data_IF_264304794523
#
_entry.id   IF_264304794523
#
_cell.length_a   1.000
_cell.length_b   1.000
_cell.length_c   1.000
_cell.angle_alpha   90.00
_cell.angle_beta   90.00
_cell.angle_gamma   90.00
#
_symmetry.space_group_name_H-M   'P 1'
#
loop_
_entity.id
_entity.type
_entity.pdbx_description
1 polymer ?
#
# COMPACT_ATOMS: atom_id res chain seq x y z
N UNK A 1 4.78 -39.89 22.17
CA UNK A 1 5.46 -38.76 20.94
C UNK A 1 4.08 -38.06 19.91
N UNK A 2 3.35 -37.29 20.70
CA UNK A 2 2.10 -36.86 20.03
C UNK A 2 2.12 -35.04 20.30
N UNK A 3 3.24 -34.66 20.99
CA UNK A 3 3.04 -33.21 20.89
C UNK A 3 3.45 -32.22 20.14
N UNK A 4 4.89 -32.96 19.24
CA UNK A 4 5.30 -32.60 17.98
C UNK A 4 4.26 -31.93 16.85
N UNK A 5 2.91 -33.00 16.85
CA UNK A 5 1.78 -32.77 15.65
C UNK A 5 1.14 -32.11 15.85
N UNK A 6 0.97 -31.49 17.09
CA UNK A 6 0.01 -30.46 17.52
C UNK A 6 0.67 -28.80 16.95
N UNK A 7 2.08 -28.82 17.75
CA UNK A 7 2.94 -27.87 17.35
C UNK A 7 2.81 -27.26 15.46
N UNK A 8 3.03 -28.35 14.79
CA UNK A 8 3.00 -28.04 13.26
C UNK A 8 1.45 -27.81 12.62
N UNK A 9 0.15 -28.30 13.60
CA UNK A 9 -0.95 -27.91 12.87
C UNK A 9 -1.31 -26.63 13.40
N UNK A 10 -0.80 -26.03 14.12
CA UNK A 10 -0.52 -24.29 15.12
C UNK A 10 -0.26 -23.70 14.52
N UNK A 11 0.85 -23.78 13.56
CA UNK A 11 2.07 -23.24 12.57
C UNK A 11 1.24 -22.67 11.29
N UNK A 12 0.25 -23.83 10.36
CA UNK A 12 -0.53 -23.78 9.50
C UNK A 12 -1.80 -23.16 9.45
N UNK A 13 -2.34 -23.29 11.09
CA UNK A 13 -3.33 -22.53 11.17
C UNK A 13 -3.48 -20.93 11.65
N UNK A 14 -2.35 -20.48 11.88
CA UNK A 14 -1.62 -19.13 12.04
C UNK A 14 -1.49 -18.70 10.26
N UNK A 15 -1.37 -18.88 9.23
CA UNK A 15 -1.19 -18.33 8.19
C UNK A 15 -2.40 -18.54 7.24
N UNK A 16 -3.12 -18.83 8.03
CA UNK A 16 -5.03 -18.81 7.02
C UNK A 16 -5.45 -17.04 8.04
N UNK A 17 -5.36 -15.93 6.54
CA UNK A 17 -6.21 -14.76 6.64
C UNK A 17 -5.43 -13.53 5.89
N UNK A 18 -3.96 -13.60 5.60
CA UNK A 18 -3.54 -12.51 5.59
C UNK A 18 -2.62 -12.36 4.83
N UNK A 19 -2.46 -13.20 3.71
CA UNK A 19 -1.69 -13.14 2.26
C UNK A 19 -2.32 -11.87 1.39
N UNK A 20 -2.10 -11.03 1.87
CA UNK A 20 -2.35 -9.59 0.85
C UNK A 20 -1.88 -9.82 -0.70
N UNK A 21 -2.71 -9.76 -1.54
CA UNK A 21 -2.71 -9.94 -2.57
C UNK A 21 -1.57 -9.13 -3.28
N UNK A 22 -0.83 -8.36 -2.61
CA UNK A 22 0.62 -7.42 -3.05
C UNK A 22 1.86 -7.60 -2.81
N UNK A 23 1.79 -8.19 -1.54
CA UNK A 23 3.13 -9.01 -1.36
C UNK A 23 3.43 -10.02 -2.34
N UNK A 24 4.90 -9.93 -2.37
CA UNK A 24 5.30 -10.64 -4.08
C UNK A 24 5.04 -10.30 -5.42
N UNK A 25 3.66 -9.05 -5.42
CA UNK A 25 3.64 -8.49 -6.83
C UNK A 25 4.41 -7.79 -7.20
N UNK A 26 4.02 -8.06 -8.53
CA UNK A 26 5.02 -6.40 -9.63
C UNK A 26 3.51 -6.05 -10.12
N UNK A 27 3.66 -4.68 -10.23
CA UNK A 27 2.26 -4.12 -10.49
C UNK A 27 2.88 -2.97 -11.61
N UNK A 28 2.54 -2.78 -12.88
CA UNK A 28 2.39 -1.15 -13.67
C UNK A 28 1.70 -0.29 -13.02
N UNK A 29 2.76 0.96 -12.59
CA UNK A 29 2.04 2.15 -12.23
C UNK A 29 1.40 2.96 -13.37
N UNK A 30 0.32 2.79 -13.08
CA UNK A 30 -0.52 4.61 -14.12
C UNK A 30 -1.00 5.21 -12.98
N UNK A 31 -0.73 6.98 -13.75
CA UNK A 31 -1.95 7.83 -13.31
C UNK A 31 -2.14 8.40 -14.27
N UNK A 32 -3.44 9.39 -14.62
CA UNK A 32 -3.91 9.79 -15.76
C UNK A 32 -4.05 9.31 -16.73
N UNK A 33 -4.36 7.38 -16.81
CA UNK A 33 -4.11 7.02 -17.61
C UNK A 33 -2.58 6.77 -18.77
N UNK A 34 -1.85 7.53 -18.29
CA UNK A 34 -0.32 7.23 -18.51
C UNK A 34 0.01 6.33 -17.24
N UNK A 35 1.13 5.31 -18.50
CA UNK A 35 1.82 4.55 -17.32
C UNK A 35 3.54 5.25 -17.18
N UNK A 36 3.61 5.50 -15.53
CA UNK A 36 4.59 6.25 -14.62
C UNK A 36 5.93 5.72 -14.50
N UNK A 37 5.47 4.38 -13.93
CA UNK A 37 6.76 3.10 -14.16
C UNK A 37 6.27 1.81 -13.16
N UNK A 38 6.94 0.92 -12.50
CA UNK A 38 6.47 -0.32 -11.95
C UNK A 38 6.84 -0.38 -10.33
N UNK A 39 6.16 -0.92 -9.65
CA UNK A 39 6.49 -0.88 -8.43
C UNK A 39 6.44 -2.64 -8.15
N UNK A 40 7.41 -3.23 -7.39
CA UNK A 40 7.14 -4.60 -6.73
C UNK A 40 7.20 -4.43 -5.38
N UNK A 41 6.53 -5.14 -4.85
CA UNK A 41 6.21 -5.11 -3.46
C UNK A 41 6.81 -6.36 -2.75
N UNK A 42 8.04 -6.46 -1.95
CA UNK A 42 8.77 -7.34 -1.19
C UNK A 42 8.07 -7.28 0.03
N UNK A 43 8.83 -7.86 0.74
CA UNK A 43 8.42 -8.25 2.72
C UNK A 43 7.80 -6.36 2.84
N UNK A 44 8.70 -5.88 3.24
CA UNK A 44 9.18 -4.59 3.84
C UNK A 44 9.50 -3.38 2.78
N UNK A 45 9.19 -3.94 1.98
CA UNK A 45 9.87 -2.58 0.52
C UNK A 45 9.01 -2.94 -0.37
N UNK A 46 8.65 -1.73 -1.06
CA UNK A 46 8.27 -1.60 -2.53
C UNK A 46 9.29 -0.75 -3.25
N UNK A 47 9.97 -1.40 -4.30
CA UNK A 47 10.83 -1.44 -5.14
C UNK A 47 10.23 -1.12 -6.88
N UNK A 48 10.92 0.72 -6.45
CA UNK A 48 10.17 1.08 -7.77
C UNK A 48 11.19 1.85 -8.79
N UNK A 49 10.33 1.20 -9.71
CA UNK A 49 10.86 2.02 -11.40
C UNK A 49 10.47 2.65 -11.92
N UNK A 50 10.68 4.03 -12.05
CA UNK A 50 9.85 5.38 -13.01
C UNK A 50 11.58 5.70 -13.94
N UNK A 51 11.58 7.03 -13.59
CA UNK A 51 12.71 7.62 -14.23
C UNK A 51 14.19 7.59 -13.63
N UNK A 52 13.95 7.12 -12.34
CA UNK A 52 14.90 5.83 -11.24
C UNK A 52 14.80 5.33 -10.41
N UNK A 53 15.20 4.38 -9.78
CA UNK A 53 15.64 3.21 -9.01
C UNK A 53 15.23 3.67 -8.03
N UNK A 54 14.31 3.54 -7.16
CA UNK A 54 14.23 3.70 -5.60
C UNK A 54 13.42 2.86 -5.15
N UNK A 55 13.31 3.05 -3.51
CA UNK A 55 12.85 1.99 -2.71
C UNK A 55 12.13 2.72 -1.23
N UNK A 56 10.60 2.56 -1.04
CA UNK A 56 10.38 3.00 0.11
C UNK A 56 9.71 1.45 0.94
N UNK A 57 9.54 2.19 2.36
CA UNK A 57 9.41 0.95 3.26
C UNK A 57 8.36 1.39 3.00
N UNK A 58 7.48 0.12 3.10
CA UNK A 58 6.00 0.29 3.12
C UNK A 58 4.93 -1.24 4.29
N UNK A 59 4.00 -1.10 4.56
CA UNK A 59 3.38 -2.33 4.66
C UNK A 59 1.76 -2.01 4.76
N UNK A 60 1.01 -2.87 5.05
CA UNK A 60 -0.40 -2.67 4.49
C UNK A 60 -1.16 -3.36 5.50
N UNK A 61 -2.25 -2.82 6.31
CA UNK A 61 -3.27 -3.21 7.21
C UNK A 61 -4.54 -3.58 6.87
N UNK A 62 -4.92 -4.29 7.36
CA UNK A 62 -6.87 -4.67 7.19
C UNK A 62 -7.79 -4.48 8.21
N UNK A 63 -8.44 -3.16 8.39
CA UNK A 63 -9.63 -2.85 9.33
C UNK A 63 -11.25 -3.46 8.83
N UNK A 64 -11.43 -4.48 9.07
CA UNK A 64 -12.65 -4.83 8.29
C UNK A 64 -12.29 -4.88 7.60
N UNK A 65 -13.30 -4.91 6.60
CA UNK A 65 -13.31 -5.66 4.85
C UNK A 65 -12.60 -4.56 4.36
N UNK A 66 -11.81 -3.78 4.61
CA UNK A 66 -11.01 -2.57 3.51
C UNK A 66 -9.57 -2.53 4.13
N UNK A 67 -8.29 -2.73 3.07
CA UNK A 67 -7.27 -2.76 3.10
C UNK A 67 -6.45 -1.34 2.76
N UNK A 68 -5.54 -1.04 3.79
CA UNK A 68 -4.78 0.32 3.68
C UNK A 68 -3.49 -0.17 3.47
N UNK A 69 -2.54 0.60 2.35
CA UNK A 69 -1.22 1.07 2.28
C UNK A 69 -0.51 1.71 2.93
N UNK A 70 0.29 1.80 3.96
CA UNK A 70 1.12 2.81 4.19
C UNK A 70 2.54 2.62 3.67
N UNK A 71 2.75 4.08 2.82
CA UNK A 71 4.38 3.72 1.84
C UNK A 71 4.89 5.32 2.54
N UNK A 72 5.87 4.74 2.80
CA UNK A 72 6.79 6.40 2.57
C UNK A 72 6.89 7.07 1.50
N UNK A 73 7.24 8.28 1.53
CA UNK A 73 7.40 9.11 0.13
C UNK A 73 8.26 8.92 -0.78
N UNK A 74 7.91 9.08 -2.44
CA UNK A 74 8.41 8.51 -2.71
C UNK A 74 9.13 9.69 -4.25
N UNK A 75 10.07 10.56 -3.88
CA UNK A 75 10.52 11.66 -4.47
C UNK A 75 9.82 11.93 -6.14
N UNK A 76 9.89 12.80 -6.59
CA UNK A 76 9.80 12.82 -8.35
C UNK A 76 10.84 12.29 -9.05
N UNK A 77 11.91 12.69 -8.94
CA UNK A 77 12.99 12.00 -9.44
C UNK A 77 12.85 10.60 -9.40
N UNK A 78 12.14 10.08 -8.87
CA UNK A 78 11.91 8.22 -8.79
C UNK A 78 11.09 8.08 -9.56
N UNK A 79 9.31 8.90 -8.91
CA UNK A 79 8.08 8.57 -10.16
C UNK A 79 7.81 9.58 -9.81
N UNK A 80 7.63 10.20 -11.05
CA UNK A 80 7.27 11.13 -11.51
C UNK A 80 5.52 11.59 -11.69
N UNK A 81 5.08 11.14 -10.52
CA UNK A 81 3.18 11.63 -10.17
C UNK A 81 3.34 12.47 -9.95
N UNK A 82 1.81 13.36 -10.08
CA UNK A 82 1.32 14.51 -9.70
C UNK A 82 1.77 14.80 -7.94
N UNK A 83 2.25 15.75 -7.61
CA UNK A 83 2.17 15.96 -6.43
C UNK A 83 1.02 16.10 -5.28
N UNK A 84 -0.17 16.00 -5.91
CA UNK A 84 -1.63 16.10 -5.04
C UNK A 84 -1.73 14.93 -4.79
N UNK A 85 -1.13 13.58 -5.39
CA UNK A 85 -1.23 12.43 -4.69
C UNK A 85 -0.76 12.28 -3.71
N UNK A 86 0.11 12.65 -3.01
CA UNK A 86 0.67 12.69 -1.72
C UNK A 86 -0.19 13.32 -0.73
N UNK A 87 -1.38 14.46 -0.78
CA UNK A 87 -1.89 14.75 -0.17
C UNK A 87 -3.09 13.88 0.55
N UNK A 88 -2.66 13.10 1.62
CA UNK A 88 -3.72 12.08 2.06
C UNK A 88 -3.34 12.09 3.83
N UNK A 89 -4.09 11.34 4.54
CA UNK A 89 -3.44 11.01 5.76
C UNK A 89 -2.43 10.72 6.01
N UNK A 90 -1.78 11.05 6.99
CA UNK A 90 -0.18 10.58 7.48
C UNK A 90 -0.34 10.04 8.49
N UNK A 91 0.58 9.26 8.89
CA UNK A 91 0.62 7.83 9.80
C UNK A 91 1.79 7.63 10.10
N UNK A 92 2.78 7.99 11.47
CA UNK A 92 3.76 8.01 12.28
C UNK A 92 4.02 7.09 12.79
N UNK A 93 5.20 6.26 12.87
CA UNK A 93 5.76 4.99 13.49
C UNK A 93 7.29 5.61 13.59
N UNK A 94 7.23 5.81 15.03
CA UNK A 94 8.92 6.21 15.29
C UNK A 94 9.57 7.17 14.59
N UNK A 95 10.25 7.08 13.37
CA UNK A 95 10.88 8.24 12.91
C UNK A 95 10.52 8.17 11.40
N UNK A 96 9.52 7.33 11.42
CA UNK A 96 9.05 7.23 9.47
C UNK A 96 7.67 7.67 9.92
N UNK A 97 7.22 8.59 8.93
CA UNK A 97 6.06 9.11 8.29
C UNK A 97 6.04 8.33 6.77
N UNK A 98 4.55 7.78 6.85
CA UNK A 98 3.51 7.20 6.11
C UNK A 98 2.74 7.90 5.24
N UNK A 99 2.67 7.60 4.33
CA UNK A 99 1.60 8.33 3.43
C UNK A 99 0.50 6.99 3.44
N UNK A 100 -0.97 7.54 3.45
CA UNK A 100 -1.95 6.24 4.11
C UNK A 100 -2.79 6.03 2.55
N UNK A 101 -3.20 5.32 1.99
CA UNK A 101 -4.47 5.32 0.90
C UNK A 101 -4.80 4.06 1.12
N UNK A 102 -6.31 4.42 0.66
CA UNK A 102 -7.45 2.68 0.67
C UNK A 102 -6.42 2.10 -0.36
N UNK A 103 -6.62 0.74 -0.43
CA UNK A 103 -6.52 -0.25 -1.94
C UNK A 103 -7.82 -0.12 -1.98
N UNK A 104 -8.49 0.10 -3.29
CA UNK A 104 -9.31 -0.88 -3.89
C UNK A 104 -8.83 -1.50 -4.84
N UNK A 105 -9.22 -2.83 -4.61
CA UNK A 105 -9.23 -3.70 -5.61
C UNK A 105 -10.62 -3.95 -6.76
N UNK A 106 -10.17 -3.91 -7.73
CA UNK A 106 -11.53 -4.15 -9.01
C UNK A 106 -12.05 -5.47 -9.05
N UNK A 107 -11.13 -6.00 -9.50
CA UNK A 107 -11.16 -7.44 -11.05
C UNK A 107 -9.86 -8.61 -10.37
N UNK A 108 -9.30 -8.11 -9.29
CA UNK A 108 -8.08 -8.74 -9.18
C UNK A 108 -6.50 -8.56 -10.00
N UNK A 109 -6.89 -7.75 -11.17
CA UNK A 109 -6.09 -6.94 -12.17
C UNK A 109 -5.64 -5.52 -11.59
N UNK A 110 -6.58 -4.78 -11.49
CA UNK A 110 -6.51 -3.45 -11.31
C UNK A 110 -6.70 -3.34 -9.88
N UNK A 111 -6.18 -1.81 -9.42
CA UNK A 111 -6.30 -1.91 -7.86
C UNK A 111 -5.84 -0.19 -8.39
N UNK A 112 -6.64 0.64 -7.22
CA UNK A 112 -6.64 2.23 -7.00
C UNK A 112 -5.74 2.34 -5.31
N UNK A 113 -4.93 2.71 -5.64
CA UNK A 113 -4.54 3.86 -4.63
C UNK A 113 -5.28 4.95 -4.20
N UNK A 114 -6.52 5.19 -3.59
CA UNK A 114 -7.21 6.44 -3.28
C UNK A 114 -6.71 7.04 -2.19
N UNK A 115 -6.30 8.07 -1.99
CA UNK A 115 -6.35 9.18 -0.67
C UNK A 115 -7.40 9.00 -0.08
N UNK A 116 -7.26 9.61 1.54
CA UNK A 116 -7.80 9.50 2.50
C UNK A 116 -7.79 11.12 2.99
N UNK A 117 -8.77 11.70 3.62
CA UNK A 117 -9.32 13.20 4.09
C UNK A 117 -7.75 13.35 5.20
N UNK A 118 -7.17 14.14 5.05
CA UNK A 118 -6.32 14.67 6.01
C UNK A 118 -6.65 15.25 6.58
N UNK A 119 -6.86 15.70 8.06
CA UNK A 119 -7.29 15.67 9.35
C UNK A 119 -6.53 17.49 9.68
N UNK A 120 -5.72 17.91 8.74
CA UNK A 120 -5.32 19.10 8.86
C UNK A 120 -4.14 18.89 10.24
N UNK A 121 -3.98 17.87 10.89
CA UNK A 121 -3.27 17.53 12.10
C UNK A 121 -1.96 16.44 12.16
N UNK A 122 -1.66 16.46 13.32
CA UNK A 122 -0.70 15.56 13.59
C UNK A 122 -0.86 14.18 12.65
N UNK A 123 0.00 13.42 12.71
CA UNK A 123 0.28 12.02 11.80
C UNK A 123 -0.42 11.38 12.90
N UNK A 124 -1.91 10.05 12.53
CA UNK A 124 -1.93 9.40 13.71
C UNK A 124 -0.68 8.10 13.85
N UNK A 125 -1.06 7.80 15.04
CA UNK A 125 -0.11 6.78 15.33
C UNK A 125 -0.42 5.62 16.06
N UNK A 126 -1.65 5.52 15.86
CA UNK A 126 -2.75 3.62 15.64
C UNK A 126 -3.17 3.76 14.20
N UNK A 127 -2.56 2.60 14.35
CA UNK A 127 -2.65 1.93 12.32
C UNK A 127 -4.07 1.88 12.11
N UNK A 128 -5.10 1.44 12.43
CA UNK A 128 -6.32 1.07 13.22
C UNK A 128 -7.47 2.08 12.96
N UNK A 129 -6.88 3.09 13.43
CA UNK A 129 -7.31 4.96 13.62
C UNK A 129 -7.52 5.26 11.58
N UNK A 130 -7.20 4.63 11.03
CA UNK A 130 -7.43 4.94 9.29
C UNK A 130 -8.70 4.88 8.66
N UNK A 131 -9.36 3.77 9.77
CA UNK A 131 -10.63 3.38 9.43
C UNK A 131 -11.73 4.32 9.60
N UNK A 132 -11.77 5.20 10.25
CA UNK A 132 -12.42 6.62 10.49
C UNK A 132 -12.32 7.88 10.06
N UNK A 133 -11.29 7.54 9.01
CA UNK A 133 -11.35 8.49 7.33
C UNK A 133 -12.09 7.84 6.39
N UNK A 134 -13.03 8.73 6.24
CA UNK A 134 -13.16 8.83 4.49
C UNK A 134 -12.16 9.33 3.05
N UNK A 135 -12.74 8.80 2.22
CA UNK A 135 -11.79 9.12 0.91
C UNK A 135 -11.49 10.51 0.86
N UNK A 136 -10.83 11.08 0.49
CA UNK A 136 -10.28 12.86 0.09
C UNK A 136 -11.28 12.99 -0.71
N UNK A 137 -12.03 13.91 -0.82
CA UNK A 137 -12.85 14.74 -1.64
C UNK A 137 -12.41 14.84 -3.28
N UNK A 138 -11.01 15.10 -3.52
CA UNK A 138 -10.08 14.73 -4.57
C UNK A 138 -9.81 13.47 -4.84
N UNK A 139 -10.31 12.93 -6.12
CA UNK A 139 -9.40 11.87 -6.18
C UNK A 139 -8.82 11.72 -7.53
N UNK A 140 -8.85 12.96 -8.60
CA UNK A 140 -8.71 12.39 -9.79
C UNK A 140 -6.50 12.17 -9.96
N UNK A 141 -5.95 12.64 -9.23
CA UNK A 141 -4.58 12.12 -8.70
C UNK A 141 -4.44 10.69 -8.42
N UNK A 142 -5.05 9.90 -8.25
CA UNK A 142 -5.61 8.64 -7.10
C UNK A 142 -4.49 7.30 -8.15
N UNK A 143 -3.48 6.83 -8.14
CA UNK A 143 -2.69 6.02 -9.02
C UNK A 143 -3.53 4.57 -8.80
N UNK A 144 -3.48 4.23 -10.39
CA UNK A 144 -3.48 2.77 -10.66
C UNK A 144 -2.67 1.86 -10.83
N UNK A 145 -2.82 0.78 -9.79
CA UNK A 145 -1.61 -0.48 -9.96
C UNK A 145 -2.45 -1.26 -11.03
N UNK A 146 -1.38 -2.19 -12.26
CA UNK A 146 -2.18 -3.28 -12.92
C UNK A 146 -1.03 -4.34 -12.57
N UNK A 147 -1.88 -5.34 -12.10
CA UNK A 147 -0.77 -6.54 -11.64
C UNK A 147 -0.18 -7.00 -13.42
N UNK A 148 1.32 -7.34 -13.59
CA UNK A 148 1.77 -7.52 -14.20
C UNK A 148 2.08 -8.85 -14.50
N UNK A 149 1.45 -9.90 -15.47
CA UNK A 149 0.91 -11.23 -14.81
C UNK A 149 2.68 -12.17 -15.42
N UNK A 150 3.20 -11.09 -15.98
CA UNK A 150 4.58 -11.46 -16.62
C UNK A 150 6.33 -11.42 -15.34
N UNK A 151 6.38 -11.90 -14.77
CA UNK A 151 7.01 -12.55 -13.93
C UNK A 151 8.43 -12.49 -14.10
#
# INVERSE_FOLDING_TARGET
MKICLMLYLLIFLSSCSTNNKIVGQRFEIQQHNETIGSIYFSADYAHIRGIEKGTAKYFIDKVGSKRYLFIEYIPDNVLNCKPDFWKTLKYKKDKVTYYVYLIENLDDEVFHLSALQDMNRIPIDIADDVATMGKSPHQNDRMTLKLNKNN
#
